data_IF_217417285779
#
_entry.id   IF_217417285779
#
_cell.length_a   1.000
_cell.length_b   1.000
_cell.length_c   1.000
_cell.angle_alpha   90.00
_cell.angle_beta   90.00
_cell.angle_gamma   90.00
#
_symmetry.space_group_name_H-M   'P 1'
#
loop_
_entity.id
_entity.type
_entity.pdbx_description
1 polymer ?
#
# COMPACT_ATOMS: atom_id res chain seq x y z
N UNK A 1 22.87 9.46 -40.19
CA UNK A 1 22.78 9.54 -38.55
C UNK A 1 22.36 10.28 -38.03
N UNK A 2 22.12 11.48 -38.73
CA UNK A 2 21.23 12.63 -37.68
C UNK A 2 19.42 11.84 -37.55
N UNK A 3 18.85 11.12 -38.00
CA UNK A 3 17.84 11.32 -38.21
C UNK A 3 17.38 9.72 -37.24
N UNK A 4 18.54 9.15 -36.68
CA UNK A 4 18.85 7.84 -36.02
C UNK A 4 18.92 8.25 -34.46
N UNK A 5 19.62 9.43 -34.62
CA UNK A 5 19.92 9.76 -33.23
C UNK A 5 18.89 10.50 -32.27
N UNK A 6 17.60 11.62 -33.32
CA UNK A 6 16.73 11.45 -32.76
C UNK A 6 15.64 10.83 -32.47
N UNK A 7 15.85 9.71 -32.73
CA UNK A 7 14.85 8.57 -32.49
C UNK A 7 15.24 8.11 -31.27
N UNK A 8 16.56 7.45 -31.16
CA UNK A 8 17.12 7.45 -29.86
C UNK A 8 16.31 8.34 -28.44
N UNK A 9 16.57 9.75 -28.87
CA UNK A 9 16.93 10.72 -27.83
C UNK A 9 15.08 10.85 -27.74
N UNK A 10 14.27 10.60 -28.59
CA UNK A 10 12.60 10.37 -28.24
C UNK A 10 12.73 9.04 -27.65
N UNK A 11 13.10 8.10 -27.99
CA UNK A 11 12.59 6.73 -26.85
C UNK A 11 13.36 7.01 -25.21
N UNK A 12 14.21 7.71 -24.97
CA UNK A 12 14.75 7.85 -24.08
C UNK A 12 13.92 8.67 -23.04
N UNK A 13 13.39 9.80 -23.87
CA UNK A 13 12.54 10.50 -23.03
C UNK A 13 11.19 9.84 -22.70
N UNK A 14 10.28 9.14 -23.68
CA UNK A 14 9.47 8.33 -23.41
C UNK A 14 9.60 7.95 -22.44
N UNK A 15 10.50 6.94 -22.27
CA UNK A 15 11.29 5.74 -20.77
C UNK A 15 11.09 6.94 -20.19
N UNK A 16 11.40 7.86 -19.70
CA UNK A 16 11.40 8.65 -18.51
C UNK A 16 10.55 9.37 -18.00
N UNK A 17 9.32 9.46 -19.09
CA UNK A 17 7.75 9.73 -18.19
C UNK A 17 7.25 8.52 -18.27
N UNK A 18 7.63 7.17 -18.53
CA UNK A 18 6.93 5.81 -18.73
C UNK A 18 6.66 5.61 -16.37
N UNK A 19 7.53 6.30 -16.16
CA UNK A 19 8.13 5.92 -14.81
C UNK A 19 7.00 6.54 -13.48
N UNK A 20 6.57 7.64 -13.94
CA UNK A 20 5.65 8.53 -13.09
C UNK A 20 4.14 8.00 -12.94
N UNK A 21 3.73 7.79 -11.87
CA UNK A 21 2.28 7.54 -11.65
C UNK A 21 1.31 8.82 -11.07
N UNK A 22 -0.04 9.29 -11.64
CA UNK A 22 -0.94 9.82 -11.31
C UNK A 22 -1.14 9.63 -9.48
N UNK A 23 -1.23 10.45 -8.73
CA UNK A 23 -1.43 9.98 -6.95
C UNK A 23 -2.19 11.09 -6.62
N UNK A 24 -3.39 10.83 -5.79
CA UNK A 24 -4.43 11.85 -5.32
C UNK A 24 -3.69 11.65 -3.48
N UNK A 25 -3.05 12.87 -3.02
CA UNK A 25 -2.68 12.85 -1.95
C UNK A 25 -3.45 13.91 -1.05
N UNK A 26 -3.46 13.27 0.42
CA UNK A 26 -3.43 14.36 1.53
C UNK A 26 -2.07 14.91 2.59
N UNK A 27 -1.60 15.73 2.51
CA UNK A 27 -0.68 15.77 3.20
C UNK A 27 -1.29 16.35 4.84
N UNK A 28 -0.40 15.42 5.55
CA UNK A 28 -0.43 16.01 7.34
C UNK A 28 -0.91 17.45 7.92
N UNK A 29 -0.23 17.92 7.22
CA UNK A 29 -0.64 19.74 7.94
C UNK A 29 -1.44 20.39 6.62
N UNK A 30 -2.65 19.42 5.91
CA UNK A 30 -3.61 20.12 5.50
C UNK A 30 -4.85 18.96 5.06
N UNK A 31 -5.87 20.19 4.69
CA UNK A 31 -7.03 19.05 4.46
C UNK A 31 -7.60 18.69 2.67
N UNK A 32 -6.72 19.59 1.56
CA UNK A 32 -6.94 19.55 0.75
C UNK A 32 -6.31 18.36 -0.26
N UNK A 33 -6.93 17.90 -0.89
CA UNK A 33 -5.99 17.13 -1.60
C UNK A 33 -5.80 17.31 -2.97
N UNK A 34 -4.41 17.24 -2.96
CA UNK A 34 -3.23 17.05 -4.10
C UNK A 34 -3.38 15.91 -4.95
N UNK A 35 -3.55 16.60 -6.21
CA UNK A 35 -3.33 15.78 -7.67
C UNK A 35 -2.48 16.10 -8.40
N UNK A 36 -0.91 14.76 -8.92
CA UNK A 36 -0.14 15.08 -9.16
C UNK A 36 0.43 13.56 -9.59
N UNK A 37 1.94 14.12 -10.01
CA UNK A 37 2.43 12.48 -10.73
C UNK A 37 3.62 12.19 -9.30
N UNK A 38 3.81 10.99 -9.68
CA UNK A 38 5.14 10.53 -8.55
C UNK A 38 5.47 9.43 -9.14
N UNK A 39 7.00 9.40 -8.51
CA UNK A 39 7.75 8.45 -9.18
C UNK A 39 7.49 7.26 -7.97
N UNK A 40 6.85 6.15 -7.85
CA UNK A 40 6.63 5.54 -7.07
C UNK A 40 7.05 3.75 -7.89
N UNK A 41 7.69 3.83 -8.69
CA UNK A 41 9.04 2.88 -9.39
C UNK A 41 10.42 3.69 -9.69
N UNK A 42 10.91 3.51 -8.48
CA UNK A 42 12.30 4.01 -8.89
C UNK A 42 13.62 3.54 -9.65
N UNK A 43 13.02 2.18 -9.63
CA UNK A 43 13.81 1.11 -10.43
C UNK A 43 13.23 0.72 -12.03
N UNK A 44 13.42 1.13 -13.05
CA UNK A 44 13.63 0.74 -14.15
C UNK A 44 13.39 -0.29 -14.47
N UNK A 45 14.06 -1.93 -13.60
CA UNK A 45 14.39 -3.42 -13.63
C UNK A 45 13.06 -3.78 -12.86
N UNK A 46 12.48 -3.21 -11.95
CA UNK A 46 11.40 -3.43 -10.86
C UNK A 46 9.54 -3.84 -12.26
N UNK A 47 10.00 -4.75 -12.55
CA UNK A 47 8.99 -5.51 -13.37
C UNK A 47 7.59 -4.94 -13.06
N UNK A 48 7.05 -3.99 -13.11
CA UNK A 48 5.44 -3.72 -12.69
C UNK A 48 4.94 -4.17 -11.49
N UNK A 49 6.33 -3.96 -10.57
CA UNK A 49 5.90 -4.93 -9.23
C UNK A 49 5.80 -3.56 -8.38
N UNK A 50 4.71 -3.06 -7.51
CA UNK A 50 4.89 -1.91 -6.34
C UNK A 50 5.76 -2.21 -5.42
N UNK A 51 6.77 -1.84 -5.00
CA UNK A 51 7.24 -1.70 -3.44
C UNK A 51 6.65 -0.58 -2.54
N UNK A 52 6.22 -1.42 -1.61
CA UNK A 52 5.77 -0.40 -0.94
C UNK A 52 6.69 0.40 -0.08
N UNK A 53 7.69 -0.08 0.34
CA UNK A 53 8.89 0.39 1.30
C UNK A 53 9.40 1.68 0.47
N UNK A 54 9.06 1.76 -0.88
CA UNK A 54 8.74 3.66 -1.33
C UNK A 54 8.24 4.65 -0.56
N UNK A 55 7.62 4.36 0.35
CA UNK A 55 6.75 5.49 0.88
C UNK A 55 7.75 5.89 2.22
N UNK A 56 8.55 4.60 2.92
CA UNK A 56 9.24 4.55 4.52
C UNK A 56 10.83 5.33 3.60
N UNK A 57 11.40 5.00 2.43
CA UNK A 57 12.49 5.82 1.77
C UNK A 57 12.16 6.62 1.47
N UNK A 58 11.15 7.46 1.45
CA UNK A 58 10.82 8.58 0.80
C UNK A 58 10.51 9.25 -1.22
N UNK A 59 10.06 9.31 -2.10
CA UNK A 59 9.72 9.70 -3.24
C UNK A 59 9.16 10.66 -3.64
N UNK A 60 10.07 10.61 -4.74
CA UNK A 60 9.57 12.68 -5.38
C UNK A 60 8.08 12.82 -6.08
N UNK A 61 7.49 13.94 -6.25
CA UNK A 61 6.14 14.05 -6.08
C UNK A 61 6.25 15.53 -6.89
N UNK A 62 5.94 15.32 -8.40
CA UNK A 62 5.56 16.62 -8.92
C UNK A 62 6.41 16.45 -10.06
N UNK A 63 6.51 17.39 -10.74
CA UNK A 63 7.52 17.79 -12.34
C UNK A 63 8.60 17.92 -12.20
N UNK A 64 9.94 16.77 -12.59
CA UNK A 64 11.41 17.10 -12.93
C UNK A 64 11.96 17.78 -11.66
N UNK A 65 12.03 19.98 -12.14
CA UNK A 65 12.51 20.43 -11.36
C UNK A 65 11.96 20.99 -10.16
N UNK A 66 11.23 21.14 -10.04
CA UNK A 66 10.24 21.42 -8.97
C UNK A 66 9.53 20.27 -7.77
N UNK A 67 10.24 18.78 -8.43
CA UNK A 67 10.03 17.13 -7.43
C UNK A 67 10.19 17.88 -5.85
N UNK A 68 9.74 17.48 -5.27
CA UNK A 68 9.40 17.67 -3.50
C UNK A 68 9.73 15.98 -3.54
N UNK A 69 10.18 15.90 -2.23
CA UNK A 69 11.00 14.46 -1.52
C UNK A 69 9.46 14.22 -0.53
N UNK A 70 8.59 13.25 -0.60
CA UNK A 70 8.07 12.83 0.53
C UNK A 70 7.99 11.48 1.01
N UNK A 71 7.60 11.33 2.85
CA UNK A 71 8.42 10.24 2.96
C UNK A 71 6.47 9.95 3.81
N UNK A 72 6.80 8.86 4.63
CA UNK A 72 4.78 8.06 5.10
C UNK A 72 4.49 8.81 5.94
N UNK A 73 5.30 9.76 7.05
CA UNK A 73 4.45 11.20 7.67
C UNK A 73 4.47 12.35 7.20
N UNK A 74 4.31 12.69 5.90
CA UNK A 74 3.68 13.37 5.49
C UNK A 74 2.83 13.61 4.81
N UNK A 75 2.12 12.32 4.72
CA UNK A 75 1.50 12.07 3.90
C UNK A 75 0.59 11.86 5.02
N UNK A 76 -0.89 12.05 5.31
CA UNK A 76 -2.37 11.51 5.77
C UNK A 76 -3.22 10.39 5.15
N UNK A 77 -3.22 10.93 3.78
CA UNK A 77 -3.54 9.95 3.15
C UNK A 77 -3.32 9.82 1.34
N UNK A 78 -3.38 8.89 0.79
CA UNK A 78 -2.78 8.42 -0.83
C UNK A 78 -3.27 7.73 -1.71
N UNK A 79 -3.72 7.85 -2.32
CA UNK A 79 -4.51 6.61 -3.43
C UNK A 79 -3.83 6.95 -5.16
N UNK A 80 -3.74 5.85 -5.80
CA UNK A 80 -3.51 5.57 -6.83
C UNK A 80 -3.42 4.20 -8.19
N UNK A 81 -3.34 3.91 -9.03
CA UNK A 81 -3.34 2.72 -9.59
C UNK A 81 -2.18 2.61 -9.87
N UNK A 82 -2.26 1.21 -9.23
CA UNK A 82 -0.66 0.61 -9.86
C UNK A 82 -0.49 -0.01 -11.27
N UNK A 83 0.72 -0.23 -11.89
CA UNK A 83 0.83 -0.99 -13.50
C UNK A 83 -0.33 -2.01 -13.61
N UNK A 84 -0.20 -2.83 -12.40
CA UNK A 84 -1.33 -4.16 -12.39
C UNK A 84 -3.34 -3.59 -12.79
N UNK A 85 -3.51 -2.48 -12.43
CA UNK A 85 -4.65 -1.63 -12.85
C UNK A 85 -5.16 -1.76 -11.54
N UNK A 86 -4.48 -2.03 -10.32
CA UNK A 86 -5.12 -2.33 -8.93
C UNK A 86 -5.04 -0.50 -8.73
N UNK A 87 -6.43 -0.67 -7.73
CA UNK A 87 -6.68 0.98 -6.82
C UNK A 87 -5.82 0.18 -5.57
N UNK A 88 -4.77 0.99 -5.35
CA UNK A 88 -4.25 0.95 -3.80
C UNK A 88 -4.44 2.28 -3.18
N UNK A 89 -5.06 2.47 -2.04
CA UNK A 89 -5.13 3.32 -0.81
C UNK A 89 -4.07 3.34 0.37
N UNK A 90 -3.86 3.93 0.78
CA UNK A 90 -3.16 4.55 1.90
C UNK A 90 -3.76 5.35 2.90
N UNK A 91 -3.44 4.99 3.92
CA UNK A 91 -3.64 6.42 4.82
C UNK A 91 -2.79 6.00 6.59
N UNK A 92 -2.81 7.08 6.75
CA UNK A 92 -1.90 7.08 8.38
C UNK A 92 -3.65 6.46 9.36
N UNK A 93 -3.18 5.79 10.20
CA UNK A 93 -3.70 5.49 11.52
C UNK A 93 -3.27 5.44 12.59
N UNK A 94 -4.04 6.60 12.94
CA UNK A 94 -3.32 7.03 14.33
C UNK A 94 -3.65 5.91 15.47
N UNK A 95 -5.08 5.35 15.47
CA UNK A 95 -5.76 4.14 16.04
C UNK A 95 -4.95 3.31 16.43
N UNK A 96 -3.52 2.85 15.86
CA UNK A 96 -2.88 1.99 15.49
C UNK A 96 -2.05 2.17 16.29
N UNK A 97 -1.56 2.89 16.89
CA UNK A 97 -0.24 3.67 17.62
C UNK A 97 0.93 3.67 16.80
N UNK A 98 1.11 3.67 15.26
CA UNK A 98 2.02 3.36 14.57
C UNK A 98 2.01 4.71 14.36
N UNK A 99 2.60 6.09 15.02
CA UNK A 99 2.43 7.62 14.02
C UNK A 99 3.19 7.59 12.99
N UNK A 100 2.55 8.17 12.14
CA UNK A 100 3.47 8.73 10.61
C UNK A 100 3.90 7.50 9.58
N UNK A 101 3.59 6.61 9.74
CA UNK A 101 3.15 5.36 9.27
C UNK A 101 1.93 5.09 8.08
N UNK A 102 2.36 4.95 7.01
CA UNK A 102 1.00 5.03 5.67
C UNK A 102 0.69 3.31 6.48
N UNK A 103 -0.85 2.82 6.18
CA UNK A 103 -1.10 1.28 5.76
C UNK A 103 -2.35 1.51 4.50
N UNK A 104 -1.55 0.37 3.91
CA UNK A 104 -3.07 -0.09 3.18
C UNK A 104 -4.14 -0.75 3.49
N UNK A 105 -5.05 0.17 2.87
CA UNK A 105 -6.97 -0.04 3.22
C UNK A 105 -6.65 -1.04 2.43
N UNK A 106 -6.92 -2.69 3.15
CA UNK A 106 -7.30 -3.61 2.32
C UNK A 106 -8.75 -4.25 2.11
N UNK A 107 -9.40 -3.57 2.96
CA UNK A 107 -10.79 -3.70 3.24
C UNK A 107 -11.42 -2.75 4.13
N UNK A 108 -12.25 -2.28 3.94
CA UNK A 108 -13.63 -1.24 4.82
C UNK A 108 -14.85 -2.02 5.01
N UNK A 109 -14.95 -2.04 6.33
CA UNK A 109 -16.38 -2.70 6.48
C UNK A 109 -16.80 -2.63 8.23
N UNK A 110 -17.93 -3.29 8.70
CA UNK A 110 -17.98 -3.48 9.98
C UNK A 110 -16.57 -4.19 10.91
N UNK A 111 -15.60 -5.23 9.43
CA UNK A 111 -14.41 -5.66 10.27
C UNK A 111 -13.49 -5.08 9.29
N UNK A 112 -12.73 -3.94 9.60
CA UNK A 112 -11.81 -3.71 8.35
C UNK A 112 -10.52 -4.16 8.44
N UNK A 113 -9.57 -3.81 7.10
CA UNK A 113 -8.40 -5.18 7.16
C UNK A 113 -7.64 -3.97 6.27
N UNK A 114 -6.63 -3.52 7.51
CA UNK A 114 -4.94 -2.91 7.09
C UNK A 114 -3.83 -3.15 7.09
N UNK A 115 -2.86 -3.09 6.28
CA UNK A 115 -1.65 -3.80 6.00
C UNK A 115 -0.66 -2.56 6.03
N UNK A 116 0.51 -3.21 7.07
CA UNK A 116 1.87 -1.86 7.06
C UNK A 116 2.63 -2.81 6.59
N UNK A 117 3.49 -2.25 5.58
CA UNK A 117 4.37 -3.07 5.41
C UNK A 117 5.84 -2.15 5.88
N UNK A 118 7.46 -3.48 5.85
CA UNK A 118 8.68 -2.46 6.65
C UNK A 118 9.02 -3.42 6.02
N UNK A 119 10.71 -2.93 6.30
CA UNK A 119 11.94 -3.80 5.49
C UNK A 119 12.51 -4.45 7.14
N UNK A 120 12.99 -5.53 7.26
CA UNK A 120 14.19 -6.02 7.99
C UNK A 120 15.57 -6.24 7.80
N UNK A 121 15.52 -5.46 6.79
CA UNK A 121 17.56 -4.93 6.22
C UNK A 121 17.08 -3.40 5.29
N UNK A 122 18.23 -2.65 6.14
CA UNK A 122 18.09 -1.14 5.37
C UNK A 122 19.17 -0.87 4.55
N UNK A 123 19.63 -2.62 4.03
CA UNK A 123 20.89 -2.07 3.64
C UNK A 123 20.71 -3.12 2.12
N UNK A 124 19.69 -3.50 0.91
CA UNK A 124 19.69 -4.30 -0.22
C UNK A 124 18.56 -3.36 -0.34
N UNK A 125 19.20 -3.45 -1.90
CA UNK A 125 17.93 -2.65 -2.91
C UNK A 125 17.05 -3.72 -3.34
N UNK A 126 16.99 -4.81 -3.05
CA UNK A 126 16.36 -5.84 -3.33
C UNK A 126 15.51 -6.32 -2.22
N UNK A 127 15.28 -5.41 -1.49
CA UNK A 127 14.62 -5.46 0.07
C UNK A 127 12.98 -6.36 0.24
N UNK A 128 13.09 -7.58 0.56
CA UNK A 128 11.88 -7.67 0.74
C UNK A 128 11.40 -7.68 1.66
N UNK A 129 10.46 -6.85 1.51
CA UNK A 129 9.54 -6.13 2.45
C UNK A 129 8.17 -7.27 3.11
N UNK A 130 8.24 -7.31 4.25
CA UNK A 130 7.27 -7.85 5.28
C UNK A 130 6.33 -7.12 5.52
N UNK A 131 5.06 -7.79 5.64
CA UNK A 131 3.65 -6.86 6.07
C UNK A 131 3.50 -7.31 7.63
N UNK A 132 2.41 -6.78 8.22
CA UNK A 132 1.51 -7.10 9.55
C UNK A 132 0.37 -6.29 9.09
N UNK A 133 -0.53 -6.94 9.37
CA UNK A 133 -1.76 -7.10 9.03
C UNK A 133 -2.55 -6.47 10.09
N UNK A 134 -3.91 -5.55 10.62
CA UNK A 134 -4.53 -5.34 11.60
C UNK A 134 -5.75 -5.41 10.65
N UNK A 135 -6.39 -6.08 11.54
CA UNK A 135 -8.34 -6.11 11.51
C UNK A 135 -8.53 -5.41 12.73
N UNK A 136 -9.41 -4.21 12.56
CA UNK A 136 -10.56 -3.67 13.48
C UNK A 136 -11.90 -4.07 13.07
N UNK A 137 -12.49 -4.21 14.10
CA UNK A 137 -13.83 -4.46 14.62
C UNK A 137 -14.42 -3.30 16.11
N UNK A 138 -15.25 -2.21 15.59
CA UNK A 138 -15.21 -1.13 16.71
C UNK A 138 -13.95 -0.82 17.21
N UNK A 139 -13.60 -1.13 18.62
CA UNK A 139 -13.11 -0.63 19.27
C UNK A 139 -11.95 -1.91 19.62
N UNK A 140 -11.74 -2.30 18.62
CA UNK A 140 -11.07 -4.13 18.75
C UNK A 140 -10.15 -4.07 17.71
N UNK A 141 -8.95 -4.00 18.31
CA UNK A 141 -7.75 -4.03 17.21
C UNK A 141 -7.17 -5.04 17.23
N UNK A 142 -6.84 -6.45 16.25
CA UNK A 142 -6.25 -7.56 16.22
C UNK A 142 -5.14 -7.55 15.40
N UNK A 143 -3.89 -6.97 15.84
CA UNK A 143 -2.77 -7.04 15.04
C UNK A 143 -1.88 -8.65 14.90
N UNK A 144 -1.70 -9.05 13.72
CA UNK A 144 -0.78 -10.42 13.58
C UNK A 144 0.09 -9.98 12.72
N UNK A 145 1.36 -10.36 12.96
CA UNK A 145 2.26 -10.05 12.73
C UNK A 145 2.96 -11.05 11.95
N UNK A 146 3.96 -11.70 10.83
CA UNK A 146 4.15 -11.88 9.51
C UNK A 146 4.41 -13.40 9.90
N UNK A 147 4.77 -13.89 10.65
CA UNK A 147 4.75 -15.28 11.29
C UNK A 147 3.61 -15.36 12.20
N UNK A 148 2.81 -14.66 12.30
CA UNK A 148 1.40 -15.00 13.18
C UNK A 148 0.61 -16.00 13.32
N UNK A 149 -0.32 -16.53 14.16
CA UNK A 149 -1.31 -17.39 14.35
C UNK A 149 -2.57 -16.78 13.83
N UNK A 150 -2.68 -16.53 12.79
CA UNK A 150 -3.26 -15.68 11.70
C UNK A 150 -5.27 -15.78 12.42
N UNK A 151 -5.27 -17.53 12.11
CA UNK A 151 -6.83 -17.88 12.29
C UNK A 151 -7.03 -18.01 12.82
N UNK A 152 -6.06 -18.39 14.44
CA UNK A 152 -6.76 -18.10 15.76
C UNK A 152 -7.39 -16.63 16.22
N UNK A 153 -6.55 -15.96 15.78
CA UNK A 153 -6.88 -14.59 16.45
C UNK A 153 -8.18 -14.11 15.59
N UNK A 154 -8.11 -14.19 14.17
CA UNK A 154 -9.13 -13.80 13.29
C UNK A 154 -10.81 -14.42 13.89
N UNK A 155 -10.35 -16.05 14.12
CA UNK A 155 -11.56 -16.40 14.71
C UNK A 155 -12.57 -15.61 15.74
N UNK A 156 -11.06 -15.76 16.55
CA UNK A 156 -11.84 -14.85 18.35
C UNK A 156 -12.56 -13.58 17.57
N UNK A 157 -12.24 -12.99 16.83
CA UNK A 157 -12.29 -11.56 16.12
C UNK A 157 -14.10 -12.06 15.21
N UNK A 158 -14.09 -12.68 14.18
CA UNK A 158 -15.55 -12.97 13.64
C UNK A 158 -16.37 -14.01 14.64
N UNK A 159 -16.27 -14.43 16.24
CA UNK A 159 -16.86 -15.00 17.05
C UNK A 159 -18.29 -15.28 17.25
N UNK A 160 -18.59 -14.09 17.19
CA UNK A 160 -20.20 -13.58 16.70
C UNK A 160 -21.10 -14.03 15.12
N UNK A 161 -20.34 -14.69 14.20
CA UNK A 161 -20.78 -15.15 13.63
C UNK A 161 -20.11 -16.90 13.17
N UNK A 162 -20.87 -17.58 13.31
CA UNK A 162 -19.97 -19.10 14.23
C UNK A 162 -19.78 -19.64 12.61
N UNK A 163 -20.51 -19.53 11.69
CA UNK A 163 -20.90 -19.72 9.97
C UNK A 163 -19.57 -19.52 9.70
N UNK A 164 -19.45 -18.36 9.62
CA UNK A 164 -17.88 -17.56 8.88
C UNK A 164 -16.66 -17.94 9.56
N UNK A 165 -17.18 -18.11 11.30
CA UNK A 165 -15.58 -18.82 11.80
C UNK A 165 -15.10 -20.12 11.32
N UNK A 166 -16.15 -21.35 10.74
CA UNK A 166 -15.36 -22.67 10.56
C UNK A 166 -15.28 -22.25 8.75
N UNK A 167 -15.05 -21.05 8.01
CA UNK A 167 -14.42 -20.97 6.98
C UNK A 167 -12.83 -20.36 7.01
N UNK A 168 -12.77 -20.11 8.21
CA UNK A 168 -11.38 -19.40 8.44
C UNK A 168 -10.19 -20.40 8.85
N UNK A 169 -10.82 -21.38 9.07
CA UNK A 169 -9.66 -22.84 9.11
C UNK A 169 -9.20 -23.28 7.64
N UNK A 170 -10.03 -22.82 6.67
CA UNK A 170 -9.80 -23.46 5.15
C UNK A 170 -8.84 -22.31 4.56
N UNK A 171 -8.69 -21.17 5.12
CA UNK A 171 -7.84 -20.09 4.39
C UNK A 171 -6.83 -20.22 4.39
N UNK A 172 -6.18 -19.86 2.79
CA UNK A 172 -4.89 -20.03 2.86
C UNK A 172 -3.94 -18.71 2.21
N UNK A 173 -4.75 -17.56 2.08
CA UNK A 173 -3.78 -16.22 1.93
C UNK A 173 -5.08 -15.35 1.11
N UNK A 174 -3.99 -14.47 1.12
CA UNK A 174 -5.11 -12.84 1.02
C UNK A 174 -6.18 -12.83 0.49
N UNK A 175 -6.89 -13.53 -0.68
CA UNK A 175 -7.55 -13.59 -1.07
C UNK A 175 -8.76 -14.49 -0.45
N UNK A 176 -8.60 -15.03 -0.20
CA UNK A 176 -9.81 -15.54 0.88
C UNK A 176 -9.74 -14.86 2.10
N UNK A 177 -8.80 -14.37 3.01
CA UNK A 177 -8.96 -13.30 3.80
C UNK A 177 -10.34 -12.20 3.26
N UNK A 178 -9.67 -11.69 2.30
CA UNK A 178 -11.05 -10.72 2.00
C UNK A 178 -11.87 -11.62 1.36
N UNK A 179 -12.70 -12.46 1.31
CA UNK A 179 -13.72 -12.90 0.62
C UNK A 179 -14.49 -13.40 1.72
N UNK A 180 -13.67 -13.98 2.99
CA UNK A 180 -14.20 -14.34 4.48
C UNK A 180 -14.70 -13.00 4.85
N UNK A 181 -14.13 -11.72 4.74
CA UNK A 181 -14.39 -10.18 5.50
C UNK A 181 -15.54 -9.96 4.60
N UNK A 182 -15.38 -9.91 3.20
CA UNK A 182 -16.73 -9.05 2.50
C UNK A 182 -17.75 -10.08 2.92
N UNK A 183 -17.94 -11.61 2.76
CA UNK A 183 -18.90 -12.04 3.42
C UNK A 183 -19.36 -11.76 4.88
N UNK A 184 -18.41 -11.66 5.62
CA UNK A 184 -18.98 -11.10 7.03
C UNK A 184 -19.57 -10.08 7.26
N UNK A 185 -18.94 -8.73 6.35
CA UNK A 185 -19.17 -7.40 6.16
C UNK A 185 -20.88 -7.33 5.11
N UNK A 186 -21.44 -8.00 4.31
CA UNK A 186 -22.41 -8.58 4.16
C UNK A 186 -23.68 -8.63 5.03
N UNK A 187 -24.67 -7.88 5.08
CA UNK A 187 -25.53 -8.22 5.93
C UNK A 187 -26.73 -8.68 5.07
#
# INVERSE_FOLDING_TARGET
>A
MKKTFAFILLSIISLANAQQTDIRYIPVISTDTISTKANLYPHVLSKNKFNPLVFENGFKVGERREAVRLWDKDIFYLEFTDRKMNKRVFRQMPELKKNGKLFEIMLQGDVSWYRRYFSYRADTWDANYEHEDYFVKGDEIVNIPVKGRYKKKLKALLSDKPEITKEVDQMVGDRDIREILEKYNSK
#
